data_IF_725364817502
#
_entry.id   IF_725364817502
#
_cell.length_a   1.000
_cell.length_b   1.000
_cell.length_c   1.000
_cell.angle_alpha   90.00
_cell.angle_beta   90.00
_cell.angle_gamma   90.00
#
_symmetry.space_group_name_H-M   'P 1'
#
loop_
_entity.id
_entity.type
_entity.pdbx_description
1 polymer ?
#
# COMPACT_ATOMS: atom_id res chain seq x y z
N UNK A 1 23.33 -3.40 -10.80
CA UNK A 1 22.52 -2.90 -11.24
C UNK A 1 20.99 -3.16 -10.42
N UNK A 2 20.51 -4.69 -10.18
CA UNK A 2 19.46 -5.18 -10.05
C UNK A 2 19.44 -4.22 -8.38
N UNK A 3 19.90 -4.02 -7.79
CA UNK A 3 20.02 -2.84 -6.37
C UNK A 3 19.37 -2.25 -6.35
N UNK A 4 20.38 -1.27 -7.62
CA UNK A 4 20.07 0.58 -7.79
C UNK A 4 18.43 0.14 -8.27
N UNK A 5 18.04 -0.76 -9.30
CA UNK A 5 16.82 -0.51 -9.53
C UNK A 5 15.79 -0.54 -8.60
N UNK A 6 16.11 -1.34 -7.91
CA UNK A 6 15.38 -1.87 -6.29
C UNK A 6 15.28 -1.23 -5.79
N UNK A 7 16.14 -0.28 -5.04
CA UNK A 7 16.24 1.00 -4.20
C UNK A 7 15.11 2.18 -4.67
N UNK A 8 15.36 2.25 -6.14
CA UNK A 8 14.65 3.24 -6.43
C UNK A 8 12.92 2.99 -6.84
N UNK A 9 12.89 2.11 -6.51
CA UNK A 9 11.58 1.66 -6.53
C UNK A 9 10.97 1.40 -4.99
N UNK A 10 11.90 1.34 -4.27
CA UNK A 10 11.50 1.07 -3.18
C UNK A 10 10.90 2.88 -2.61
N UNK A 11 12.16 3.95 -3.24
CA UNK A 11 11.92 5.70 -2.96
C UNK A 11 10.91 5.53 -3.61
N UNK A 12 10.49 5.59 -4.82
CA UNK A 12 8.89 5.77 -5.36
C UNK A 12 7.98 5.32 -4.57
N UNK A 13 8.06 3.95 -4.14
CA UNK A 13 6.73 4.12 -3.53
C UNK A 13 6.55 4.02 -2.25
N UNK A 14 7.68 4.68 -1.31
CA UNK A 14 7.62 5.87 -0.37
C UNK A 14 6.78 7.51 -0.20
N UNK A 15 7.67 7.38 -1.44
CA UNK A 15 7.29 8.67 -1.56
C UNK A 15 5.52 8.66 -2.20
N UNK A 16 4.63 7.55 -2.54
CA UNK A 16 3.70 7.27 -3.43
C UNK A 16 3.07 7.30 -1.63
N UNK A 17 3.10 6.47 -0.70
CA UNK A 17 2.54 6.60 0.22
C UNK A 17 2.73 7.78 1.05
N UNK A 18 3.35 8.28 1.23
CA UNK A 18 3.64 9.94 1.57
C UNK A 18 2.72 10.62 1.40
N UNK A 19 2.45 10.34 0.21
CA UNK A 19 1.81 11.24 -0.96
C UNK A 19 0.17 11.39 -0.43
N UNK A 20 -0.20 10.01 -0.37
CA UNK A 20 -1.26 9.72 0.11
C UNK A 20 -1.88 9.73 1.50
N UNK A 21 -0.95 9.66 2.04
CA UNK A 21 -1.40 9.96 3.45
C UNK A 21 -1.67 11.90 3.82
N UNK A 22 -0.55 12.18 2.99
CA UNK A 22 -0.73 13.83 3.18
C UNK A 22 -2.25 14.20 2.50
N UNK A 23 -2.17 13.67 1.41
CA UNK A 23 -3.33 13.84 0.81
C UNK A 23 -4.66 13.66 0.83
N UNK A 24 -4.46 12.55 1.83
CA UNK A 24 -6.26 11.74 2.11
C UNK A 24 -5.98 10.92 3.34
N UNK A 25 -5.38 10.28 3.92
CA UNK A 25 -5.09 9.09 5.07
C UNK A 25 -5.17 10.06 6.27
N UNK A 26 -4.20 11.22 6.30
CA UNK A 26 -4.31 12.16 7.48
C UNK A 26 -5.54 12.99 7.63
N UNK A 27 -6.29 13.70 6.53
CA UNK A 27 -7.26 13.92 6.80
C UNK A 27 -8.31 12.92 7.30
N UNK A 28 -8.58 11.85 7.12
CA UNK A 28 -9.33 11.17 7.30
C UNK A 28 -9.22 10.79 9.30
N UNK A 29 -8.00 10.60 9.50
CA UNK A 29 -7.23 10.31 10.62
C UNK A 29 -7.46 11.07 11.58
N UNK A 30 -7.48 12.58 11.38
CA UNK A 30 -8.05 14.04 11.91
C UNK A 30 -9.56 13.72 12.18
N UNK A 31 -10.42 13.59 10.81
CA UNK A 31 -12.08 13.20 11.56
C UNK A 31 -11.93 12.41 12.11
N UNK A 32 -11.31 11.04 12.14
CA UNK A 32 -12.09 9.58 13.13
C UNK A 32 -11.67 10.34 15.12
N UNK A 33 -10.19 11.24 14.72
CA UNK A 33 -9.87 11.37 16.21
C UNK A 33 -10.56 12.54 16.52
N UNK A 34 -11.48 13.57 15.90
CA UNK A 34 -12.10 14.95 15.98
C UNK A 34 -13.70 14.28 16.35
N UNK A 35 -13.91 12.86 15.48
CA UNK A 35 -15.25 12.15 15.70
C UNK A 35 -15.49 11.56 17.07
N UNK A 36 -14.55 10.92 17.57
CA UNK A 36 -14.22 10.31 18.66
C UNK A 36 -14.14 10.99 20.08
N UNK A 37 -13.54 12.12 19.98
CA UNK A 37 -13.57 13.23 21.15
C UNK A 37 -14.71 13.76 20.93
N UNK A 38 -15.82 14.39 20.20
CA UNK A 38 -17.24 14.32 20.03
C UNK A 38 -17.47 13.37 21.11
N UNK A 39 -17.69 11.67 20.60
CA UNK A 39 -18.23 11.18 21.32
C UNK A 39 -18.32 11.11 22.70
N UNK A 40 -17.14 11.25 23.27
CA UNK A 40 -16.53 11.42 24.22
C UNK A 40 -17.33 12.19 25.29
N UNK A 41 -17.59 13.14 24.56
CA UNK A 41 -17.83 14.78 25.03
C UNK A 41 -19.17 14.59 25.25
N UNK A 42 -20.02 13.72 24.88
CA UNK A 42 -21.51 13.60 25.26
C UNK A 42 -21.19 13.06 26.18
N UNK A 43 -21.85 13.59 27.74
CA UNK A 43 -21.78 13.01 29.39
C UNK A 43 -23.58 12.33 29.58
N UNK A 44 -24.42 12.10 28.37
CA UNK A 44 -25.26 11.49 28.59
C UNK A 44 -25.32 10.19 28.07
N UNK A 45 -24.81 10.24 27.04
CA UNK A 45 -24.48 8.41 26.74
C UNK A 45 -23.83 7.59 27.35
N UNK A 46 -23.98 6.59 27.62
CA UNK A 46 -23.77 5.76 28.45
C UNK A 46 -22.67 4.70 27.69
N UNK A 47 -21.07 3.96 28.44
CA UNK A 47 -20.18 3.39 28.01
C UNK A 47 -20.15 2.67 26.53
N UNK A 48 -21.47 1.94 26.47
CA UNK A 48 -21.26 1.20 25.36
C UNK A 48 -21.91 1.81 24.10
N UNK A 49 -22.72 2.85 24.71
CA UNK A 49 -22.91 3.95 23.39
C UNK A 49 -21.38 4.96 22.91
N UNK A 50 -21.03 5.44 23.75
CA UNK A 50 -20.19 6.43 23.15
C UNK A 50 -19.08 4.97 22.74
N UNK A 51 -18.76 3.72 23.07
CA UNK A 51 -17.69 2.60 22.65
C UNK A 51 -18.45 2.69 21.14
N UNK A 52 -19.57 2.25 20.52
CA UNK A 52 -20.29 2.10 19.43
C UNK A 52 -19.87 3.38 18.12
N UNK A 53 -20.14 4.68 19.41
CA UNK A 53 -19.88 5.98 18.44
C UNK A 53 -18.75 6.25 18.00
N UNK A 54 -17.61 5.72 18.92
CA UNK A 54 -15.75 5.60 18.42
C UNK A 54 -15.85 4.69 17.91
N UNK A 55 -16.53 3.12 17.37
CA UNK A 55 -16.24 2.52 16.21
C UNK A 55 -16.46 2.74 14.82
N UNK A 56 -17.89 3.31 15.18
CA UNK A 56 -18.26 4.26 13.98
C UNK A 56 -17.46 4.73 13.24
N UNK A 57 -16.70 6.08 14.24
CA UNK A 57 -15.61 7.14 13.85
C UNK A 57 -14.45 6.19 13.07
N UNK A 58 -14.09 5.13 13.43
CA UNK A 58 -12.70 4.76 12.69
C UNK A 58 -13.26 4.13 11.50
N UNK A 59 -14.59 3.81 11.34
CA UNK A 59 -14.71 2.76 9.93
C UNK A 59 -13.98 3.46 8.83
N UNK A 60 -14.45 4.99 8.25
CA UNK A 60 -14.06 5.47 7.19
C UNK A 60 -12.17 4.95 6.78
N UNK A 61 -11.68 5.44 7.64
CA UNK A 61 -10.19 5.53 8.32
C UNK A 61 -9.88 4.14 8.02
N UNK A 62 -9.89 3.34 8.37
CA UNK A 62 -10.11 1.45 8.57
C UNK A 62 -10.11 1.27 7.17
N UNK A 63 -10.81 1.47 6.51
CA UNK A 63 -11.45 1.19 5.50
C UNK A 63 -10.98 1.90 3.98
N UNK A 64 -10.50 3.13 4.19
CA UNK A 64 -9.37 3.84 3.29
C UNK A 64 -8.01 2.77 3.73
N UNK A 65 -7.59 2.76 5.01
CA UNK A 65 -6.23 1.72 4.95
C UNK A 65 -6.22 0.53 4.65
N UNK A 66 -7.04 -0.19 4.84
CA UNK A 66 -7.46 -1.46 4.05
C UNK A 66 -7.23 -1.59 2.62
N UNK A 67 -7.95 -0.33 2.12
CA UNK A 67 -7.96 -0.42 0.59
C UNK A 67 -6.76 -0.10 -0.29
N UNK A 68 -5.80 0.75 0.56
CA UNK A 68 -4.22 1.22 0.64
C UNK A 68 -3.66 0.07 0.67
N UNK A 69 -4.07 -0.51 1.73
CA UNK A 69 -3.18 -1.92 1.81
C UNK A 69 -2.91 -2.45 0.88
N UNK A 70 -4.66 -3.10 0.28
CA UNK A 70 -4.78 -4.05 -0.80
C UNK A 70 -3.99 -3.66 -2.37
N UNK A 71 -4.57 -2.31 -2.29
CA UNK A 71 -3.84 -1.54 -3.64
C UNK A 71 -1.88 -1.78 -3.05
N UNK A 72 -1.32 -1.98 -2.33
CA UNK A 72 -0.05 -2.12 -2.27
C UNK A 72 0.71 -3.50 -2.45
N UNK A 73 0.14 -4.46 -1.99
CA UNK A 73 -0.10 -5.84 -2.23
C UNK A 73 -0.37 -6.40 -3.71
N UNK A 74 -1.26 -5.75 -4.32
CA UNK A 74 -1.45 -5.88 -5.61
C UNK A 74 -0.40 -5.55 -6.86
N UNK A 75 0.03 -4.28 -6.10
CA UNK A 75 0.99 -3.31 -7.29
C UNK A 75 2.49 -4.26 -7.00
N UNK A 76 2.73 -4.99 -5.38
CA UNK A 76 3.93 -5.39 -5.10
C UNK A 76 3.91 -6.86 -6.17
N UNK A 77 3.21 -6.90 -6.18
CA UNK A 77 2.40 -8.90 -6.33
C UNK A 77 3.21 -8.84 -7.90
N UNK A 78 2.40 -7.87 -8.77
CA UNK A 78 2.80 -7.42 -10.22
C UNK A 78 3.54 -7.11 -10.74
N UNK A 79 4.56 -6.22 -9.90
CA UNK A 79 5.82 -6.01 -9.84
C UNK A 79 6.88 -6.85 -9.70
N UNK A 80 6.76 -7.93 -8.97
CA UNK A 80 7.44 -9.45 -9.02
C UNK A 80 7.61 -10.07 -10.39
N UNK A 81 6.19 -10.28 -10.38
CA UNK A 81 5.85 -10.99 -11.70
C UNK A 81 6.62 -10.44 -12.80
N UNK A 82 6.54 -9.06 -13.13
CA UNK A 82 7.28 -8.50 -14.32
C UNK A 82 8.74 -8.53 -14.14
N UNK A 83 9.08 -8.58 -12.70
CA UNK A 83 10.40 -8.69 -12.44
C UNK A 83 11.31 -9.89 -12.74
N UNK A 84 10.31 -11.44 -12.45
CA UNK A 84 10.52 -12.54 -12.84
C UNK A 84 10.42 -12.74 -14.26
N UNK A 85 9.65 -11.94 -15.36
CA UNK A 85 9.38 -12.10 -16.91
C UNK A 85 10.94 -11.96 -17.11
N UNK A 86 11.02 -10.29 -16.57
CA UNK A 86 11.88 -9.81 -17.19
C UNK A 86 13.51 -10.63 -17.38
N UNK A 87 13.34 -11.62 -15.83
CA UNK A 87 14.76 -11.88 -15.70
C UNK A 87 14.68 -13.45 -16.74
N UNK A 88 13.20 -13.78 -16.93
CA UNK A 88 13.71 -15.50 -17.83
C UNK A 88 13.70 -14.53 -18.80
N UNK A 89 13.42 -13.39 -19.77
CA UNK A 89 13.60 -13.10 -20.87
C UNK A 89 14.84 -12.66 -21.19
N UNK A 90 15.84 -11.97 -20.00
CA UNK A 90 17.32 -11.84 -20.40
C UNK A 90 18.00 -13.30 -20.44
N UNK A 91 17.38 -14.19 -19.54
CA UNK A 91 18.25 -15.06 -19.70
C UNK A 91 18.40 -16.00 -20.90
N UNK A 92 16.86 -15.54 -21.61
CA UNK A 92 16.46 -16.65 -22.77
C UNK A 92 17.31 -16.20 -23.74
N UNK A 93 17.39 -14.40 -24.13
CA UNK A 93 18.42 -13.88 -24.75
C UNK A 93 19.63 -14.20 -25.07
N UNK A 94 20.31 -14.04 -23.57
CA UNK A 94 21.83 -14.13 -23.24
C UNK A 94 22.23 -16.09 -23.78
N UNK A 95 21.08 -16.83 -22.90
CA UNK A 95 21.41 -18.07 -23.42
C UNK A 95 21.78 -18.62 -25.18
N UNK A 96 20.57 -17.60 -26.10
CA UNK A 96 20.97 -17.54 -27.67
C UNK A 96 21.95 -17.17 -27.98
N UNK A 97 22.53 -16.28 -27.46
CA UNK A 97 23.67 -15.51 -27.71
C UNK A 97 24.87 -16.11 -27.34
N UNK A 98 25.03 -16.88 -26.69
CA UNK A 98 26.49 -17.39 -26.01
C UNK A 98 26.27 -19.20 -26.46
N UNK A 99 24.78 -19.89 -27.01
CA UNK A 99 24.93 -20.89 -27.43
C UNK A 99 23.66 -21.17 -28.64
N UNK A 100 24.85 -20.45 -29.81
CA UNK A 100 23.94 -20.01 -30.86
C UNK A 100 23.36 -21.89 -31.71
N UNK A 101 24.44 -22.30 -31.27
CA UNK A 101 24.50 -23.81 -31.70
C UNK A 101 23.31 -25.04 -31.09
N UNK A 102 22.82 -24.51 -29.56
CA UNK A 102 21.49 -24.80 -29.08
C UNK A 102 20.35 -24.41 -30.03
N UNK A 103 20.16 -23.51 -30.96
CA UNK A 103 18.84 -23.09 -31.36
C UNK A 103 18.92 -24.31 -32.44
N UNK A 104 19.39 -25.17 -33.40
CA UNK A 104 19.46 -25.79 -33.99
C UNK A 104 18.05 -27.46 -33.65
#
# INVERSE_FOLDING_TARGET
MAEAAQSRVQSAMKEFINEIDKSKLRGLQRGMHMCAADCHADTLADMDQVHRCVERCQQPAQRAQQHVQSELERFQESLSRCVLQCQDEVKDKVAIKHYPSRTK
#
